data_IF_486925829068
#
_entry.id   IF_486925829068
#
_cell.length_a   1.000
_cell.length_b   1.000
_cell.length_c   1.000
_cell.angle_alpha   90.00
_cell.angle_beta   90.00
_cell.angle_gamma   90.00
#
_symmetry.space_group_name_H-M   'P 1'
#
loop_
_entity.id
_entity.type
_entity.pdbx_description
1 polymer ?
#
# COMPACT_ATOMS: atom_id res chain seq x y z
N UNK A 1 -9.10 -7.77 -1.92
CA UNK A 1 -8.38 -6.94 -0.96
C UNK A 1 -6.62 -6.89 -1.52
N UNK A 2 -6.20 -5.71 -1.83
CA UNK A 2 -4.88 -5.62 -2.33
C UNK A 2 -3.98 -5.07 -1.01
N UNK A 3 -2.71 -5.48 -0.78
CA UNK A 3 -1.61 -4.68 0.01
C UNK A 3 -0.62 -4.29 -1.10
N UNK A 4 0.01 -3.17 -0.66
CA UNK A 4 1.06 -2.86 -1.68
C UNK A 4 1.51 -1.64 -1.18
N UNK A 5 3.31 -2.00 -1.08
CA UNK A 5 3.99 -0.75 -0.42
C UNK A 5 3.79 0.66 -1.48
N UNK A 6 3.33 2.26 -0.39
CA UNK A 6 3.33 3.40 -1.13
C UNK A 6 4.07 4.48 -1.19
N UNK A 7 5.51 4.83 -1.42
CA UNK A 7 6.18 5.94 -1.03
C UNK A 7 7.40 6.06 -2.04
N UNK A 8 7.79 7.44 -2.22
CA UNK A 8 9.04 7.43 -2.59
C UNK A 8 10.31 7.65 -2.31
N UNK A 9 10.41 6.89 -1.08
CA UNK A 9 12.18 6.46 -0.36
C UNK A 9 12.24 5.27 -1.22
N UNK A 10 13.54 5.17 -1.52
CA UNK A 10 14.08 3.06 -2.02
C UNK A 10 13.84 2.62 -0.67
N UNK A 11 13.64 2.84 0.39
CA UNK A 11 13.78 2.28 1.56
C UNK A 11 12.63 2.97 2.90
N UNK A 12 11.79 3.75 2.48
CA UNK A 12 10.76 3.99 3.34
C UNK A 12 9.60 4.15 2.33
N UNK A 13 8.85 3.43 2.31
CA UNK A 13 7.41 3.12 1.98
C UNK A 13 6.15 2.89 3.26
N UNK A 14 5.54 3.11 2.77
CA UNK A 14 4.16 2.68 3.55
C UNK A 14 3.36 1.49 3.26
N UNK A 15 3.28 0.19 4.21
CA UNK A 15 2.19 -1.19 3.47
C UNK A 15 1.05 -0.33 3.74
N UNK A 16 -0.12 -0.49 2.71
CA UNK A 16 -0.94 0.38 2.18
C UNK A 16 -2.03 -0.76 1.82
N UNK A 17 -2.79 -1.33 2.60
CA UNK A 17 -4.55 -1.96 2.54
C UNK A 17 -5.30 -1.17 1.94
N UNK A 18 -5.80 -1.43 0.57
CA UNK A 18 -6.78 -1.11 -0.46
C UNK A 18 -7.87 -1.96 -0.53
N UNK A 19 -8.41 -2.20 -0.06
CA UNK A 19 -10.00 -2.47 0.01
C UNK A 19 -11.03 -1.94 -1.14
N UNK A 20 -12.27 -2.89 -1.94
CA UNK A 20 -12.69 -2.17 -3.10
C UNK A 20 -14.22 -2.74 -2.50
N UNK A 21 -15.14 -2.36 -2.12
CA UNK A 21 -16.50 -2.80 -2.24
C UNK A 21 -17.26 -2.78 -3.42
N UNK A 22 -18.75 -3.35 -2.63
CA UNK A 22 -19.16 -3.94 -4.46
C UNK A 22 -20.03 -3.15 -5.10
N UNK A 23 -20.22 -1.95 -4.36
CA UNK A 23 -20.28 -0.63 -5.25
C UNK A 23 -19.01 -0.01 -6.18
N UNK A 24 -17.83 -0.66 -5.81
CA UNK A 24 -16.80 0.38 -6.19
C UNK A 24 -15.97 1.00 -5.89
N UNK A 25 -16.74 1.68 -4.56
CA UNK A 25 -15.62 2.44 -3.68
C UNK A 25 -14.48 1.93 -2.98
N UNK A 26 -13.25 2.60 -3.23
CA UNK A 26 -12.08 2.57 -2.68
C UNK A 26 -11.85 2.90 -1.49
N UNK A 27 -11.04 2.64 -0.76
CA UNK A 27 -10.65 2.79 0.62
C UNK A 27 -9.44 2.25 0.98
N UNK A 28 -8.02 3.05 1.49
CA UNK A 28 -7.00 3.11 1.87
C UNK A 28 -6.60 3.01 3.50
N UNK A 29 -6.09 2.23 3.83
CA UNK A 29 -5.23 2.35 5.39
C UNK A 29 -4.39 1.84 5.40
N UNK A 30 -3.39 3.10 5.67
CA UNK A 30 -1.56 2.40 5.99
C UNK A 30 -1.57 2.14 7.64
N UNK A 31 -0.90 0.38 7.17
CA UNK A 31 -0.69 -0.21 8.18
C UNK A 31 0.84 0.02 9.15
N UNK A 32 1.74 -0.08 8.37
CA UNK A 32 2.73 0.33 8.70
C UNK A 32 3.94 0.55 7.87
N UNK A 33 5.04 1.29 8.61
CA UNK A 33 6.21 1.93 7.45
C UNK A 33 6.98 0.43 7.31
N UNK A 34 7.54 0.35 6.13
CA UNK A 34 8.09 -0.43 5.28
C UNK A 34 9.11 -0.40 4.75
N UNK A 35 10.19 -1.17 4.33
CA UNK A 35 11.60 -1.00 3.13
C UNK A 35 11.56 -2.51 2.95
N UNK A 36 11.13 -2.23 1.60
CA UNK A 36 11.45 -3.69 0.73
C UNK A 36 12.57 -3.03 -0.70
N UNK A 37 13.06 -4.08 -1.28
CA UNK A 37 13.41 -4.01 -2.42
C UNK A 37 12.77 -3.83 -3.56
N UNK A 38 13.13 -3.01 -4.92
CA UNK A 38 12.69 -2.32 -5.42
C UNK A 38 12.02 -3.40 -6.73
N UNK A 39 10.89 -3.20 -6.52
CA UNK A 39 10.21 -4.29 -7.86
C UNK A 39 10.45 -3.65 -8.71
N UNK A 40 11.13 -4.54 -9.98
CA UNK A 40 11.80 -4.31 -11.17
C UNK A 40 10.93 -5.06 -12.42
#
# INVERSE_FOLDING_TARGET
RMVVPVGRGRFAQNLVLVTKDEAGRVAEKTILPVAFVPLV
#
